data_IF_269634154279
#
_entry.id   IF_269634154279
#
_cell.length_a   1.000
_cell.length_b   1.000
_cell.length_c   1.000
_cell.angle_alpha   90.00
_cell.angle_beta   90.00
_cell.angle_gamma   90.00
#
_symmetry.space_group_name_H-M   'P 1'
#
loop_
_entity.id
_entity.type
_entity.pdbx_description
1 polymer ?
#
# COMPACT_ATOMS: atom_id res chain seq x y z
N UNK A 1 12.30 15.05 -15.90
CA UNK A 1 12.64 16.55 -16.00
C UNK A 1 11.34 17.77 -15.39
N UNK A 2 9.96 17.18 -15.86
CA UNK A 2 8.55 17.56 -14.94
C UNK A 2 8.35 16.93 -13.97
N UNK A 3 8.20 15.53 -13.82
CA UNK A 3 8.25 14.65 -12.43
C UNK A 3 9.18 15.40 -10.99
N UNK A 4 10.61 15.33 -11.41
CA UNK A 4 11.70 15.99 -10.49
C UNK A 4 11.67 17.37 -9.79
N UNK A 5 11.21 17.73 -10.75
CA UNK A 5 10.16 19.42 -10.69
C UNK A 5 9.34 19.32 -9.79
N UNK A 6 8.22 18.27 -10.04
CA UNK A 6 7.17 18.07 -9.12
C UNK A 6 7.32 17.44 -7.58
N UNK A 7 8.40 16.38 -7.75
CA UNK A 7 9.39 15.95 -6.00
C UNK A 7 9.69 16.81 -5.40
N UNK A 8 10.81 17.92 -6.02
CA UNK A 8 11.06 19.09 -5.45
C UNK A 8 10.62 20.15 -4.44
N UNK A 9 9.39 21.06 -5.74
CA UNK A 9 8.61 21.79 -5.28
C UNK A 9 7.44 21.48 -4.54
N UNK A 10 6.69 20.07 -4.45
CA UNK A 10 5.59 19.33 -3.67
C UNK A 10 4.54 21.06 -3.42
N UNK A 11 4.17 21.41 -2.53
CA UNK A 11 2.98 22.17 -2.17
C UNK A 11 3.17 23.34 -2.90
N UNK A 12 4.48 23.74 -3.16
CA UNK A 12 5.02 25.39 -4.00
C UNK A 12 4.21 25.23 -5.27
N UNK A 13 3.66 23.95 -5.68
CA UNK A 13 3.19 24.36 -7.12
C UNK A 13 1.39 24.09 -7.17
N UNK A 14 0.87 24.02 -5.43
CA UNK A 14 -0.72 23.88 -5.66
C UNK A 14 -0.87 25.50 -6.45
N UNK A 15 -0.50 26.76 -5.82
CA UNK A 15 -1.32 27.68 -6.80
C UNK A 15 -1.07 27.53 -8.38
N UNK A 16 -0.34 26.81 -9.06
CA UNK A 16 -0.24 26.47 -10.41
C UNK A 16 -1.06 25.26 -10.87
N UNK A 17 -1.88 24.64 -10.09
CA UNK A 17 -2.35 22.95 -10.23
C UNK A 17 -3.81 23.53 -11.59
N UNK A 18 -4.43 24.11 -11.49
CA UNK A 18 -5.12 24.52 -12.42
C UNK A 18 -4.41 24.71 -14.55
N UNK A 19 -3.07 25.32 -14.39
CA UNK A 19 -2.82 25.32 -15.68
C UNK A 19 -1.87 24.07 -15.93
N UNK A 20 -1.12 23.06 -14.80
CA UNK A 20 -0.46 22.36 -14.96
C UNK A 20 -1.43 21.79 -15.45
N UNK A 21 -2.48 20.66 -14.88
CA UNK A 21 -3.45 20.28 -15.04
C UNK A 21 -4.29 19.75 -16.44
N UNK A 22 -4.21 21.60 -17.25
CA UNK A 22 -4.96 21.63 -18.26
C UNK A 22 -3.87 21.11 -19.72
N UNK A 23 -2.52 21.49 -19.25
CA UNK A 23 -1.61 20.72 -20.03
C UNK A 23 -0.99 19.49 -19.86
N UNK A 24 -1.14 19.04 -18.77
CA UNK A 24 -1.14 17.13 -18.68
C UNK A 24 -2.16 16.81 -19.27
N UNK A 25 -3.43 17.42 -19.33
CA UNK A 25 -4.40 16.61 -19.79
C UNK A 25 -4.59 17.07 -21.15
N UNK A 26 -4.14 18.02 -22.06
CA UNK A 26 -3.69 18.78 -23.13
C UNK A 26 -2.95 17.12 -24.18
N UNK A 27 -2.16 16.80 -23.36
CA UNK A 27 -1.05 15.80 -23.75
C UNK A 27 -1.11 14.69 -24.01
N UNK A 28 -2.87 14.13 -23.47
CA UNK A 28 -3.39 13.04 -23.52
C UNK A 28 -3.71 12.50 -25.27
N UNK A 29 -3.71 14.03 -25.57
CA UNK A 29 -4.62 14.49 -27.22
C UNK A 29 -3.23 14.26 -28.04
N UNK A 30 -2.36 14.41 -27.60
CA UNK A 30 -1.04 14.90 -28.33
C UNK A 30 0.03 13.44 -28.50
N UNK A 31 0.52 12.95 -27.21
CA UNK A 31 1.14 12.48 -26.85
C UNK A 31 1.01 10.85 -27.52
N UNK A 32 1.42 10.01 -28.43
CA UNK A 32 1.78 8.78 -28.64
C UNK A 32 1.97 7.48 -27.46
N UNK A 33 1.67 6.33 -27.35
CA UNK A 33 2.03 5.38 -26.62
C UNK A 33 3.47 5.29 -25.58
N UNK A 34 4.66 5.56 -25.95
CA UNK A 34 5.72 5.68 -25.47
C UNK A 34 5.50 7.25 -24.60
N UNK A 35 4.98 7.88 -24.98
CA UNK A 35 5.04 9.30 -23.90
C UNK A 35 4.00 9.63 -23.26
N UNK A 36 3.26 8.83 -23.56
CA UNK A 36 1.84 8.71 -22.88
C UNK A 36 2.07 8.00 -21.10
N UNK A 37 3.09 7.03 -21.60
CA UNK A 37 4.24 5.95 -19.94
C UNK A 37 3.98 7.50 -19.31
N UNK A 38 5.16 8.01 -19.87
CA UNK A 38 5.81 9.04 -19.01
C UNK A 38 4.67 10.30 -18.76
N UNK A 39 3.54 9.97 -18.86
CA UNK A 39 2.74 11.06 -18.69
C UNK A 39 1.86 10.29 -17.26
N UNK A 40 1.51 9.53 -17.14
CA UNK A 40 0.81 9.13 -16.41
C UNK A 40 1.72 9.05 -15.36
N UNK A 41 3.49 8.47 -14.85
CA UNK A 41 4.50 9.14 -14.16
C UNK A 41 3.90 10.29 -13.77
N UNK A 42 3.94 11.19 -14.35
CA UNK A 42 4.06 12.59 -14.27
C UNK A 42 2.83 13.05 -13.32
N UNK A 43 1.83 12.68 -13.61
CA UNK A 43 0.55 12.33 -13.16
C UNK A 43 0.15 12.29 -11.67
N UNK A 44 1.21 11.06 -11.13
CA UNK A 44 1.22 10.38 -10.46
C UNK A 44 1.84 11.12 -9.24
N UNK A 45 3.01 11.46 -9.92
CA UNK A 45 3.99 12.27 -9.17
C UNK A 45 3.33 13.79 -8.74
N UNK A 46 2.53 14.13 -9.26
CA UNK A 46 2.03 15.29 -9.48
C UNK A 46 0.46 15.42 -8.00
N UNK A 47 0.08 14.29 -8.42
CA UNK A 47 -0.71 13.72 -7.01
C UNK A 47 0.08 13.55 -5.52
N UNK A 48 0.92 12.73 -5.61
CA UNK A 48 1.90 12.10 -4.43
C UNK A 48 2.37 13.66 -4.07
N UNK A 49 2.73 14.73 -4.90
CA UNK A 49 3.19 16.09 -4.67
C UNK A 49 2.44 17.43 -3.83
N UNK A 50 1.01 17.06 -4.55
CA UNK A 50 0.11 17.99 -3.91
C UNK A 50 -1.17 17.38 -3.05
N UNK A 51 -1.03 16.61 -3.05
CA UNK A 51 -1.89 15.18 -2.05
C UNK A 51 -3.53 15.59 -2.30
N UNK A 52 -3.99 16.49 -0.87
CA UNK A 52 -5.54 16.93 -0.59
C UNK A 52 -5.74 17.91 -1.40
N UNK A 53 -4.80 18.92 -2.11
CA UNK A 53 -5.05 19.46 -3.02
C UNK A 53 -5.26 19.49 -4.22
N UNK A 54 -5.24 18.45 -4.08
CA UNK A 54 -5.94 17.87 -6.25
C UNK A 54 -7.63 17.54 -5.57
N UNK A 55 -7.94 17.32 -4.58
CA UNK A 55 -8.95 16.79 -4.32
C UNK A 55 -10.04 18.75 -4.60
N UNK A 56 -10.12 19.20 -5.30
CA UNK A 56 -11.61 19.93 -5.96
C UNK A 56 -12.26 19.06 -7.44
N UNK A 57 -13.68 19.56 -7.15
CA UNK A 57 -14.62 19.39 -8.37
C UNK A 57 -13.93 19.66 -9.96
N UNK A 58 -13.13 21.02 -9.80
CA UNK A 58 -13.10 21.70 -10.95
C UNK A 58 -11.44 20.85 -11.32
N UNK A 59 -10.45 20.11 -10.73
CA UNK A 59 -9.60 19.53 -11.08
C UNK A 59 -9.93 17.71 -11.38
N UNK A 60 -10.91 17.24 -10.40
CA UNK A 60 -11.21 15.96 -11.00
C UNK A 60 -11.94 16.18 -11.90
N UNK A 61 -12.74 16.88 -12.85
CA UNK A 61 -13.85 16.87 -13.43
C UNK A 61 -12.75 17.08 -15.00
N UNK A 62 -11.50 17.80 -14.63
CA UNK A 62 -10.27 17.89 -15.80
C UNK A 62 -9.56 16.65 -15.71
N UNK A 63 -9.18 16.24 -15.03
CA UNK A 63 -8.11 14.86 -14.69
C UNK A 63 -8.69 13.89 -15.14
N UNK A 64 -10.02 13.33 -14.26
CA UNK A 64 -10.32 11.88 -14.37
C UNK A 64 -11.01 11.52 -16.10
N UNK A 65 -11.78 12.01 -16.81
CA UNK A 65 -12.24 11.64 -17.90
C UNK A 65 -10.75 11.17 -18.62
N UNK A 66 -9.95 11.80 -19.08
CA UNK A 66 -8.76 11.09 -20.01
C UNK A 66 -8.23 9.93 -19.11
N UNK A 67 -7.78 9.88 -18.11
CA UNK A 67 -7.29 8.42 -17.04
C UNK A 67 -8.54 7.46 -17.15
N UNK A 68 -9.93 7.71 -17.33
CA UNK A 68 -11.19 6.84 -17.60
C UNK A 68 -11.24 6.02 -18.60
N UNK A 69 -11.09 7.01 -19.84
CA UNK A 69 -10.99 6.42 -21.20
C UNK A 69 -9.97 5.66 -21.44
N UNK A 70 -8.79 5.90 -21.19
CA UNK A 70 -7.37 5.01 -20.93
C UNK A 70 -7.71 3.65 -20.55
N UNK A 71 -8.57 3.75 -19.19
CA UNK A 71 -8.93 2.71 -18.00
C UNK A 71 -9.65 1.49 -18.86
N UNK A 72 -10.48 1.95 -20.05
CA UNK A 72 -11.28 1.38 -21.03
C UNK A 72 -10.90 0.84 -21.88
N UNK A 73 -9.86 1.36 -22.52
CA UNK A 73 -9.38 0.47 -23.77
C UNK A 73 -7.82 0.12 -23.41
N UNK A 74 -7.20 -0.29 -22.42
CA UNK A 74 -6.26 -1.10 -22.11
C UNK A 74 -7.51 -2.42 -21.62
N UNK A 75 -6.47 -3.55 -22.28
CA UNK A 75 -7.14 -5.34 -22.27
C UNK A 75 -6.90 -5.67 -20.58
N UNK A 76 -6.69 -6.51 -20.15
CA UNK A 76 -6.28 -7.53 -18.66
C UNK A 76 -5.19 -7.99 -18.93
N UNK A 77 -4.63 -7.73 -20.30
CA UNK A 77 -2.89 -8.58 -20.46
C UNK A 77 -2.40 -7.55 -21.22
N UNK A 78 -2.68 -6.32 -21.21
CA UNK A 78 -1.63 -5.54 -21.71
C UNK A 78 -0.97 -4.87 -20.17
N UNK A 79 0.47 -4.81 -20.75
CA UNK A 79 1.35 -3.96 -19.69
C UNK A 79 1.48 -2.46 -20.01
N UNK A 80 0.81 -2.12 -20.40
CA UNK A 80 0.31 -0.61 -20.24
C UNK A 80 -0.48 -0.31 -19.49
N UNK A 81 -1.20 -1.59 -18.79
CA UNK A 81 -1.19 -1.36 -17.14
C UNK A 81 -0.97 -0.50 -16.03
N UNK A 82 0.50 -1.43 -16.01
CA UNK A 82 1.48 -0.81 -15.02
C UNK A 82 1.64 0.58 -15.07
N UNK A 83 1.83 1.32 -15.80
CA UNK A 83 2.26 2.82 -15.46
C UNK A 83 0.56 3.31 -15.34
N UNK A 84 -0.13 2.74 -15.41
CA UNK A 84 -1.70 3.78 -15.67
C UNK A 84 -2.57 3.27 -14.11
N UNK A 85 -2.33 1.98 -13.57
CA UNK A 85 -2.16 1.45 -12.19
C UNK A 85 -1.57 1.93 -11.30
N UNK A 86 -0.46 2.17 -11.02
CA UNK A 86 0.57 2.90 -10.32
C UNK A 86 -0.16 4.51 -10.25
N UNK A 87 0.06 5.28 -11.92
CA UNK A 87 -0.67 6.38 -11.52
C UNK A 87 -1.96 6.50 -10.78
N UNK A 88 -2.95 5.81 -11.12
CA UNK A 88 -4.34 5.89 -10.61
C UNK A 88 -4.04 5.73 -8.98
N UNK A 89 -3.14 4.93 -8.11
CA UNK A 89 -2.75 4.62 -6.69
C UNK A 89 -2.99 6.08 -6.36
N UNK A 90 -1.80 6.61 -6.75
CA UNK A 90 -1.48 8.01 -6.13
C UNK A 90 -2.35 8.87 -6.03
N UNK A 91 -3.44 9.36 -7.63
CA UNK A 91 -4.22 9.82 -7.89
C UNK A 91 -5.56 9.63 -6.84
N UNK A 92 -5.78 7.95 -6.49
CA UNK A 92 -6.70 7.96 -5.41
C UNK A 92 -6.75 8.38 -4.20
N UNK A 93 -5.48 8.14 -3.61
CA UNK A 93 -4.91 8.49 -2.22
C UNK A 93 -5.31 10.15 -2.07
N UNK A 94 -4.65 10.69 -2.86
CA UNK A 94 -4.94 12.41 -2.98
C UNK A 94 -6.09 12.73 -3.51
N UNK A 95 -7.14 11.82 -4.09
CA UNK A 95 -8.42 12.65 -4.16
C UNK A 95 -9.63 12.02 -2.98
N UNK A 96 -8.63 11.38 -2.33
CA UNK A 96 -9.59 10.67 -1.40
C UNK A 96 -11.05 10.50 -1.67
N UNK A 97 -12.27 10.59 -0.82
CA UNK A 97 -13.81 10.46 -1.09
C UNK A 97 -13.67 11.38 -2.37
N UNK A 98 -12.99 12.03 -3.02
CA UNK A 98 -13.52 12.97 -4.40
C UNK A 98 -13.57 11.62 -5.35
N UNK A 99 -12.46 10.53 -4.87
CA UNK A 99 -12.37 9.27 -6.05
C UNK A 99 -13.70 8.44 -5.94
N UNK A 100 -14.44 8.50 -5.11
CA UNK A 100 -15.54 7.70 -4.77
C UNK A 100 -16.54 7.31 -5.72
N UNK A 101 -16.99 8.09 -7.04
CA UNK A 101 -17.69 8.04 -7.72
C UNK A 101 -17.32 6.86 -9.34
N UNK A 102 -15.92 6.77 -9.06
CA UNK A 102 -15.03 5.89 -10.40
C UNK A 102 -14.44 4.51 -8.92
N UNK A 103 -14.61 4.40 -7.75
CA UNK A 103 -13.85 3.16 -7.00
C UNK A 103 -14.57 1.83 -7.15
N UNK A 104 -15.74 2.10 -7.26
CA UNK A 104 -16.51 0.76 -7.55
C UNK A 104 -15.76 -0.29 -8.88
N UNK A 105 -15.65 0.60 -10.32
CA UNK A 105 -15.36 -0.26 -11.52
C UNK A 105 -14.10 -0.32 -11.40
N UNK A 106 -12.98 0.52 -10.75
CA UNK A 106 -11.47 -0.01 -10.25
C UNK A 106 -11.53 -0.97 -9.57
N UNK A 107 -12.10 -1.04 -8.36
CA UNK A 107 -11.82 -2.39 -7.39
C UNK A 107 -12.23 -3.51 -7.86
N UNK A 108 -13.45 -3.29 -8.48
CA UNK A 108 -14.16 -5.03 -9.17
C UNK A 108 -12.46 -5.47 -10.14
N UNK A 109 -12.27 -4.80 -10.76
CA UNK A 109 -11.24 -4.56 -11.77
C UNK A 109 -9.99 -5.30 -11.12
N UNK A 110 -9.49 -4.73 -10.60
CA UNK A 110 -8.22 -5.12 -9.63
C UNK A 110 -8.40 -6.92 -9.03
N UNK A 111 -9.42 -6.76 -7.93
CA UNK A 111 -10.10 -8.21 -7.89
C UNK A 111 -9.63 -9.08 -8.70
N UNK A 112 -10.57 -9.01 -10.41
CA UNK A 112 -10.19 -9.68 -10.91
C UNK A 112 -8.96 -10.27 -11.83
N UNK A 113 -8.30 -8.89 -11.62
CA UNK A 113 -6.66 -9.16 -11.77
C UNK A 113 -6.32 -10.27 -11.34
N UNK A 114 -6.44 -10.10 -9.89
CA UNK A 114 -5.57 -10.85 -8.98
C UNK A 114 -5.72 -12.36 -8.55
N UNK A 115 -7.00 -12.30 -8.54
CA UNK A 115 -7.55 -13.73 -9.20
C UNK A 115 -7.88 -14.71 -10.01
N UNK A 116 -7.73 -13.89 -11.67
CA UNK A 116 -7.35 -14.48 -12.82
C UNK A 116 -5.49 -14.78 -12.65
N UNK A 117 -4.92 -13.98 -12.27
CA UNK A 117 -3.59 -14.34 -12.04
C UNK A 117 -3.02 -15.71 -11.32
N UNK A 118 -4.11 -15.91 -10.21
CA UNK A 118 -3.85 -16.95 -9.25
C UNK A 118 -4.22 -17.86 -10.04
N UNK A 119 -5.68 -17.92 -10.78
CA UNK A 119 -6.14 -19.20 -11.04
C UNK A 119 -4.97 -19.66 -12.27
N UNK A 120 -4.44 -18.79 -13.07
CA UNK A 120 -3.47 -19.07 -14.26
C UNK A 120 -2.40 -19.78 -13.43
N UNK A 121 -1.60 -19.46 -12.58
CA UNK A 121 -0.73 -19.67 -11.79
C UNK A 121 -1.18 -21.17 -11.29
N UNK A 122 -2.18 -21.51 -10.71
CA UNK A 122 -2.32 -22.61 -10.15
C UNK A 122 -2.77 -23.60 -11.32
N UNK A 123 -3.40 -23.33 -12.50
CA UNK A 123 -3.36 -24.10 -13.71
C UNK A 123 -1.86 -24.26 -14.24
N UNK A 124 -0.86 -23.66 -14.01
CA UNK A 124 0.20 -23.68 -14.48
C UNK A 124 0.75 -25.08 -13.48
N UNK A 125 0.96 -25.02 -12.32
CA UNK A 125 1.43 -25.95 -11.16
C UNK A 125 0.84 -27.27 -11.47
N UNK A 126 -0.30 -27.32 -12.02
CA UNK A 126 -1.01 -28.59 -12.15
C UNK A 126 -0.61 -29.11 -13.75
N UNK A 127 -0.48 -28.07 -14.85
CA UNK A 127 0.23 -28.32 -15.86
C UNK A 127 1.26 -27.24 -16.63
N UNK A 128 2.68 -27.72 -16.39
CA UNK A 128 3.58 -26.98 -16.66
C UNK A 128 3.79 -27.04 -18.00
N UNK A 129 2.69 -27.07 -18.92
CA UNK A 129 3.29 -26.70 -20.49
C UNK A 129 1.96 -25.35 -20.67
N UNK A 130 1.35 -24.81 -20.05
CA UNK A 130 0.64 -23.75 -20.04
C UNK A 130 1.82 -22.23 -19.31
N UNK A 131 1.68 -21.45 -20.19
CA UNK A 131 2.69 -19.97 -19.39
C UNK A 131 2.62 -19.46 -17.91
N UNK A 132 3.32 -19.71 -17.49
CA UNK A 132 3.70 -18.78 -16.30
C UNK A 132 2.99 -17.45 -16.40
N UNK A 133 1.67 -17.02 -15.48
CA UNK A 133 1.09 -15.82 -15.72
C UNK A 133 2.29 -14.71 -14.61
N UNK A 134 1.71 -13.62 -15.45
CA UNK A 134 2.68 -12.21 -15.10
C UNK A 134 2.21 -12.10 -13.88
N UNK A 135 3.25 -11.95 -12.38
CA UNK A 135 2.71 -11.64 -11.50
C UNK A 135 2.61 -9.83 -11.24
N UNK A 136 3.29 -9.42 -11.81
CA UNK A 136 3.18 -8.04 -12.24
C UNK A 136 1.87 -7.25 -12.27
N UNK A 137 1.00 -8.12 -12.43
CA UNK A 137 -0.37 -7.56 -13.10
C UNK A 137 -1.18 -7.47 -11.72
N UNK A 138 -0.14 -8.87 -10.73
CA UNK A 138 -0.85 -8.71 -9.25
C UNK A 138 -0.69 -7.71 -8.13
N UNK A 139 1.03 -7.20 -8.62
CA UNK A 139 1.48 -6.69 -7.67
C UNK A 139 0.89 -4.91 -8.11
N UNK A 140 0.52 -4.32 -8.98
CA UNK A 140 -0.26 -3.12 -9.78
C UNK A 140 -1.50 -3.13 -9.02
N UNK A 141 -2.65 -4.42 -9.25
CA UNK A 141 -3.64 -3.94 -8.45
C UNK A 141 -3.65 -4.27 -7.12
N UNK A 142 -2.67 -4.84 -6.60
CA UNK A 142 -2.72 -5.19 -5.11
C UNK A 142 -1.99 -3.54 -4.46
N UNK A 143 -1.26 -2.77 -5.45
CA UNK A 143 -0.97 -1.77 -4.78
C UNK A 143 -2.03 -0.41 -4.90
N UNK A 144 -2.83 -0.69 -6.17
CA UNK A 144 -3.67 0.40 -6.31
C UNK A 144 -5.10 0.23 -5.40
N UNK A 145 -5.28 -1.23 -4.97
CA UNK A 145 -5.75 -1.51 -3.74
C UNK A 145 -5.98 -0.61 -2.27
N UNK A 146 -4.52 -0.59 -2.43
CA UNK A 146 -4.37 -0.47 -0.72
C UNK A 146 -4.15 1.42 -1.03
N UNK A 147 -4.21 1.84 -2.22
CA UNK A 147 -4.13 3.33 -2.44
C UNK A 147 -6.15 3.37 -2.20
N UNK A 148 -7.00 2.64 -2.84
CA UNK A 148 -8.27 2.93 -3.16
C UNK A 148 -8.54 3.14 -1.66
N UNK A 149 -7.71 1.92 -0.55
CA UNK A 149 -8.47 1.81 1.02
C UNK A 149 -7.50 3.17 1.44
N UNK A 150 -6.77 3.55 1.49
CA UNK A 150 -6.25 4.67 1.96
C UNK A 150 -6.78 6.54 1.62
N UNK A 151 -7.50 6.06 0.52
CA UNK A 151 -8.45 7.50 -0.17
C UNK A 151 -9.80 7.52 0.52
N UNK A 152 -10.31 6.42 0.30
CA UNK A 152 -11.60 6.06 1.11
C UNK A 152 -12.03 6.28 1.98
N UNK A 153 -10.91 5.42 2.71
CA UNK A 153 -11.02 5.11 4.28
C UNK A 153 -12.15 3.64 4.24
N UNK A 154 -12.87 4.22 5.78
CA UNK A 154 -13.81 3.20 5.55
C UNK A 154 -15.09 3.01 4.65
N UNK A 155 -15.26 4.29 3.41
CA UNK A 155 -16.28 3.71 2.65
C UNK A 155 -16.00 2.80 1.78
N UNK A 156 -14.65 2.33 1.66
CA UNK A 156 -13.85 0.98 1.24
C UNK A 156 -14.73 -0.30 1.61
N UNK A 157 -14.92 -0.43 3.08
CA UNK A 157 -15.91 -1.32 3.36
C UNK A 157 -17.25 -2.30 2.61
N UNK A 158 -18.19 -1.41 2.16
CA UNK A 158 -18.56 -1.67 0.94
C UNK A 158 -18.29 -2.93 -0.59
N UNK A 159 -17.61 -2.06 -0.85
CA UNK A 159 -16.64 -2.95 -1.84
C UNK A 159 -16.12 -3.94 -1.37
N UNK A 160 -15.27 -3.80 -0.27
CA UNK A 160 -14.71 -5.54 0.11
C UNK A 160 -15.79 -6.24 0.71
N UNK A 161 -16.77 -6.05 1.33
CA UNK A 161 -18.06 -7.09 2.03
C UNK A 161 -18.58 -7.92 0.58
N UNK A 162 -18.70 -6.91 -0.73
CA UNK A 162 -19.11 -7.62 -1.47
C UNK A 162 -18.49 -8.08 -2.07
N UNK A 163 -16.90 -8.03 -2.23
CA UNK A 163 -16.59 -8.83 -3.05
C UNK A 163 -16.64 -10.24 -3.45
N UNK A 164 -16.32 -10.34 -4.94
CA UNK A 164 -16.43 -11.78 -5.57
C UNK A 164 -15.68 -12.33 -6.64
N UNK A 165 -14.80 -13.14 -6.00
CA UNK A 165 -14.31 -14.10 -4.95
C UNK A 165 -13.85 -12.83 -3.89
N UNK A 166 -14.03 -13.18 -2.50
CA UNK A 166 -13.53 -12.51 -1.27
C UNK A 166 -12.30 -12.19 -1.35
N UNK A 167 -11.58 -10.66 -1.45
CA UNK A 167 -10.76 -10.07 -1.38
C UNK A 167 -9.94 -10.55 -0.28
N UNK A 168 -10.08 -11.21 0.58
CA UNK A 168 -9.02 -11.54 1.91
C UNK A 168 -8.50 -12.69 1.55
N UNK A 169 -8.99 -13.35 0.62
CA UNK A 169 -8.67 -14.80 0.29
C UNK A 169 -7.55 -14.33 -0.48
N UNK A 170 -7.50 -13.76 -1.37
CA UNK A 170 -7.01 -13.74 -2.36
C UNK A 170 -5.11 -12.98 -2.08
N UNK A 171 -5.09 -13.00 -0.43
CA UNK A 171 -3.88 -12.21 -0.20
C UNK A 171 -2.54 -13.02 -0.01
N UNK A 172 -2.50 -14.35 0.03
CA UNK A 172 -1.47 -15.07 0.01
C UNK A 172 -0.87 -15.77 -1.35
N UNK A 173 0.85 -15.29 -1.11
CA UNK A 173 1.11 -15.73 -2.33
C UNK A 173 2.74 -16.05 -2.36
N UNK A 174 3.24 -17.32 -2.88
CA UNK A 174 5.00 -17.59 -2.53
C UNK A 174 6.03 -16.44 -3.44
N UNK A 175 5.44 -15.50 -4.18
CA UNK A 175 6.25 -14.28 -4.56
C UNK A 175 6.54 -12.99 -3.62
N UNK A 176 7.86 -12.86 -3.06
CA UNK A 176 8.20 -11.86 -2.34
C UNK A 176 7.41 -10.44 -2.44
N UNK A 177 7.48 -10.14 -3.39
CA UNK A 177 6.88 -9.07 -4.07
C UNK A 177 5.34 -8.87 -3.80
N UNK A 178 4.69 -9.63 -4.81
CA UNK A 178 3.44 -9.91 -4.24
C UNK A 178 3.04 -9.83 -2.82
N UNK A 179 3.71 -10.29 -1.76
CA UNK A 179 3.72 -10.56 -0.38
C UNK A 179 3.56 -9.28 0.40
N UNK A 180 4.64 -8.35 -0.15
CA UNK A 180 4.78 -6.79 0.26
C UNK A 180 3.36 -6.03 -0.11
N UNK A 181 3.33 -6.05 -1.30
CA UNK A 181 2.18 -5.19 -1.78
C UNK A 181 0.53 -6.11 -1.00
N UNK A 182 0.63 -7.72 -1.00
CA UNK A 182 -0.13 -7.62 0.01
C UNK A 182 -0.83 -7.64 1.15
N UNK A 183 0.64 -7.40 2.22
CA UNK A 183 0.87 -6.73 3.41
C UNK A 183 0.65 -5.51 3.41
N UNK A 184 0.85 -4.55 2.45
CA UNK A 184 0.47 -3.12 2.76
C UNK A 184 -1.38 -3.02 2.72
N UNK A 185 -2.07 -3.67 1.36
CA UNK A 185 -2.97 -3.59 1.97
C UNK A 185 -3.93 -4.11 3.12
N UNK A 186 -3.15 -5.16 3.41
CA UNK A 186 -3.62 -5.60 4.82
C UNK A 186 -3.99 -4.86 5.78
N UNK A 187 -2.57 -3.90 5.36
CA UNK A 187 -2.43 -3.10 6.99
C UNK A 187 -3.69 -1.70 6.35
N UNK A 188 -4.00 -1.76 5.66
CA UNK A 188 -4.71 -0.78 5.18
C UNK A 188 -6.22 -0.93 5.45
N UNK A 189 -6.90 -2.15 5.22
CA UNK A 189 -7.54 -2.66 5.24
C UNK A 189 -8.13 -3.10 6.85
N UNK A 190 -6.90 -3.16 7.47
CA UNK A 190 -7.00 -3.15 9.34
C UNK A 190 -7.76 -1.98 9.56
N UNK A 191 -6.90 -0.87 9.00
CA UNK A 191 -7.65 0.25 9.66
C UNK A 191 -8.63 1.18 9.38
N UNK A 192 -9.24 0.45 7.87
CA UNK A 192 -10.59 0.90 7.14
C UNK A 192 -11.81 -0.28 7.60
N UNK A 193 -11.18 -1.30 7.83
CA UNK A 193 -12.94 -2.11 7.93
C UNK A 193 -12.09 -3.41 8.80
N UNK A 194 -11.30 -3.64 10.09
CA UNK A 194 -11.20 -4.15 10.88
C UNK A 194 -11.88 -5.65 10.98
N UNK A 195 -13.76 -5.50 11.46
CA UNK A 195 -14.25 -6.12 11.13
C UNK A 195 -14.60 -7.45 10.33
N UNK A 196 -13.96 -7.12 8.97
CA UNK A 196 -14.00 -8.08 8.20
C UNK A 196 -12.57 -8.84 8.09
N UNK A 197 -11.63 -8.58 8.60
CA UNK A 197 -10.26 -8.96 9.05
C UNK A 197 -10.40 -9.79 10.05
N UNK A 198 -10.83 -9.50 11.12
CA UNK A 198 -11.31 -10.13 12.49
C UNK A 198 -11.63 -12.05 12.15
N UNK A 199 -12.51 -12.41 11.31
CA UNK A 199 -12.86 -14.16 10.77
C UNK A 199 -10.91 -14.60 10.65
N UNK A 200 -10.41 -13.94 10.15
CA UNK A 200 -9.23 -14.43 9.19
C UNK A 200 -7.58 -14.07 10.39
N UNK A 201 -7.73 -13.59 11.54
CA UNK A 201 -6.92 -12.96 12.31
C UNK A 201 -5.65 -13.97 12.84
N UNK A 202 -6.07 -15.58 12.96
CA UNK A 202 -5.13 -16.22 13.00
C UNK A 202 -4.47 -16.47 11.91
N UNK A 203 -4.60 -16.60 10.43
CA UNK A 203 -4.50 -16.94 9.88
C UNK A 203 -3.12 -15.83 9.10
N UNK A 204 -3.69 -14.53 8.89
CA UNK A 204 -2.71 -13.49 8.63
C UNK A 204 -1.59 -13.03 10.30
N UNK A 205 -2.13 -13.12 11.53
CA UNK A 205 -0.97 -13.27 12.13
C UNK A 205 0.35 -14.36 12.18
N UNK A 206 -0.06 -15.36 12.22
CA UNK A 206 1.08 -16.40 11.98
C UNK A 206 1.61 -16.38 10.22
N UNK A 207 0.79 -15.96 9.63
CA UNK A 207 1.74 -15.49 7.91
C UNK A 207 2.85 -14.34 8.03
N UNK A 208 2.11 -12.93 8.83
CA UNK A 208 2.70 -11.77 8.82
C UNK A 208 3.96 -11.89 10.01
N UNK A 209 4.06 -12.72 10.91
CA UNK A 209 4.88 -12.87 12.26
C UNK A 209 6.16 -14.00 11.43
N UNK A 210 5.92 -14.66 10.33
CA UNK A 210 6.76 -15.50 10.05
C UNK A 210 7.67 -14.87 9.10
N UNK A 211 7.23 -13.45 8.49
CA UNK A 211 8.11 -13.15 7.71
C UNK A 211 8.72 -11.73 8.38
N UNK A 212 8.87 -11.40 10.01
CA UNK A 212 9.04 -10.45 10.82
C UNK A 212 10.58 -10.82 10.82
N UNK A 213 11.77 -11.25 9.77
CA UNK A 213 13.05 -11.61 9.97
C UNK A 213 14.45 -10.29 10.17
N UNK A 214 15.00 -10.34 11.13
CA UNK A 214 16.12 -9.40 10.87
C UNK A 214 17.40 -10.17 9.67
N UNK A 215 17.12 -11.47 9.41
CA UNK A 215 17.71 -11.76 8.14
C UNK A 215 17.29 -11.79 6.80
N UNK A 216 15.86 -11.03 6.76
CA UNK A 216 14.91 -11.21 5.76
C UNK A 216 15.74 -11.09 4.77
N UNK A 217 15.56 -11.73 3.50
CA UNK A 217 16.62 -11.58 1.97
C UNK A 217 15.53 -10.34 1.42
N UNK A 218 13.84 -10.34 1.76
CA UNK A 218 13.03 -9.57 1.36
C UNK A 218 13.09 -8.47 2.26
N UNK A 219 13.44 -7.26 2.97
CA UNK A 219 13.77 -6.34 3.57
C UNK A 219 12.40 -5.42 3.55
N UNK A 220 11.63 -5.28 2.27
CA UNK A 220 10.01 -4.37 2.14
C UNK A 220 8.98 -5.37 2.42
N UNK A 221 9.20 -6.76 2.34
CA UNK A 221 8.02 -7.88 3.00
C UNK A 221 8.44 -7.49 4.48
N UNK A 222 9.24 -8.19 5.24
CA UNK A 222 9.30 -8.03 6.76
C UNK A 222 9.12 -6.34 7.34
N UNK A 223 9.39 -5.51 6.57
CA UNK A 223 8.58 -4.45 6.87
C UNK A 223 7.59 -4.12 6.82
N UNK A 224 6.23 -3.97 5.35
CA UNK A 224 5.30 -4.23 5.52
C UNK A 224 4.83 -5.56 6.19
N UNK A 225 4.70 -6.90 6.16
CA UNK A 225 4.65 -7.44 7.64
C UNK A 225 4.36 -6.85 8.89
N UNK A 226 5.33 -6.36 9.55
CA UNK A 226 5.39 -5.53 10.39
C UNK A 226 4.74 -4.41 10.72
N UNK A 227 4.30 -3.83 10.09
CA UNK A 227 3.43 -2.62 10.06
C UNK A 227 2.20 -3.13 9.92
N UNK A 228 1.92 -4.13 9.33
CA UNK A 228 0.31 -4.35 9.39
C UNK A 228 -0.01 -5.52 10.21
N UNK A 229 0.77 -6.22 10.89
CA UNK A 229 0.57 -6.67 12.47
C UNK A 229 0.40 -5.37 13.43
N UNK A 230 1.31 -4.16 13.28
CA UNK A 230 0.74 -3.31 14.42
C UNK A 230 -0.20 -2.82 13.88
N UNK A 231 -1.03 -2.21 13.00
CA UNK A 231 -2.28 -2.09 12.59
C UNK A 231 -3.39 -3.13 12.93
N UNK A 232 -3.05 -4.50 12.70
CA UNK A 232 -3.76 -5.58 13.43
C UNK A 232 -3.83 -5.19 14.57
N UNK A 233 -2.75 -5.21 15.70
CA UNK A 233 -2.66 -4.64 16.74
C UNK A 233 -3.33 -4.09 17.36
N UNK A 234 -3.46 -2.44 16.82
CA UNK A 234 -4.15 -1.48 16.80
C UNK A 234 -5.69 -1.73 17.48
N UNK A 235 -5.99 -2.69 16.53
CA UNK A 235 -7.60 -2.56 16.49
C UNK A 235 -8.27 -4.37 17.12
N UNK A 236 -7.24 -4.84 17.56
CA UNK A 236 -7.62 -6.39 17.59
C UNK A 236 -7.81 -6.30 19.53
N UNK A 237 -7.21 -5.16 20.12
CA UNK A 237 -7.35 -4.93 21.48
C UNK A 237 -7.08 -6.33 22.44
N UNK A 238 -7.60 -6.79 23.27
CA UNK A 238 -7.09 -8.07 24.50
C UNK A 238 -7.44 -9.31 23.39
N UNK A 239 -7.74 -9.29 22.17
CA UNK A 239 -7.68 -10.67 21.46
C UNK A 239 -6.64 -10.74 20.87
N UNK A 240 -5.28 -10.15 20.98
CA UNK A 240 -4.58 -9.71 20.49
C UNK A 240 -3.44 -11.19 21.13
N UNK A 241 -3.70 -11.37 22.15
CA UNK A 241 -2.82 -12.06 23.30
C UNK A 241 -2.36 -13.50 22.58
N UNK A 242 -2.40 -14.09 21.88
CA UNK A 242 -2.46 -15.19 21.62
C UNK A 242 -0.68 -15.17 20.67
N UNK A 243 -0.76 -13.96 19.44
CA UNK A 243 0.37 -13.77 18.62
C UNK A 243 1.35 -12.51 19.79
N UNK A 244 1.21 -12.12 20.46
CA UNK A 244 1.82 -11.28 21.35
C UNK A 244 3.31 -11.68 21.70
N UNK A 245 3.89 -12.87 22.12
CA UNK A 245 4.78 -13.28 22.59
C UNK A 245 5.86 -13.34 20.98
N UNK A 246 5.21 -14.82 19.91
CA UNK A 246 5.90 -14.68 18.93
C UNK A 246 5.99 -13.39 18.01
N UNK A 247 5.25 -12.80 18.11
CA UNK A 247 5.78 -10.97 17.33
C UNK A 247 6.74 -10.32 17.91
N UNK A 248 6.68 -10.55 19.09
CA UNK A 248 7.83 -10.16 20.27
C UNK A 248 9.25 -10.47 20.01
N UNK A 249 9.57 -11.77 19.90
CA UNK A 249 10.49 -13.03 19.75
C UNK A 249 10.84 -11.79 18.41
N UNK A 250 10.70 -11.68 17.51
CA UNK A 250 10.64 -11.22 16.10
C UNK A 250 11.27 -9.84 15.63
N UNK A 251 10.26 -9.19 16.44
CA UNK A 251 10.45 -7.74 16.53
C UNK A 251 11.70 -6.86 17.61
N UNK A 252 12.09 -7.52 18.47
CA UNK A 252 13.13 -6.96 19.60
C UNK A 252 14.34 -7.26 18.79
N UNK A 253 14.56 -8.08 18.29
CA UNK A 253 16.16 -8.21 17.39
C UNK A 253 16.29 -7.27 16.44
N UNK A 254 15.29 -7.09 15.46
CA UNK A 254 15.15 -6.03 14.60
C UNK A 254 15.59 -4.78 15.33
N UNK A 255 15.17 -4.35 16.31
CA UNK A 255 15.24 -3.26 16.92
C UNK A 255 16.63 -3.06 17.60
N UNK A 256 17.36 -4.35 17.75
CA UNK A 256 18.87 -4.21 18.71
C UNK A 256 19.72 -4.39 17.38
N UNK A 257 19.50 -4.87 15.97
CA UNK A 257 20.35 -4.66 15.10
C UNK A 257 21.11 -3.86 14.16
N UNK A 258 22.21 -3.75 14.46
CA UNK A 258 22.90 -2.26 13.74
C UNK A 258 22.54 -2.03 12.47
N UNK A 259 22.36 -3.46 11.55
CA UNK A 259 22.32 -3.34 9.91
C UNK A 259 20.45 -2.68 9.72
N UNK A 260 19.91 -3.12 10.24
CA UNK A 260 18.48 -3.16 10.06
C UNK A 260 18.29 -1.40 9.40
N UNK A 261 17.25 -1.56 8.22
CA UNK A 261 16.97 -0.40 7.48
C UNK A 261 16.20 0.92 8.58
N UNK A 262 16.19 1.88 8.65
CA UNK A 262 15.44 3.29 9.43
C UNK A 262 14.07 2.53 9.13
N UNK A 263 13.74 2.86 8.20
CA UNK A 263 12.01 2.78 8.09
C UNK A 263 11.49 1.12 8.70
N UNK A 264 12.19 0.20 8.85
CA UNK A 264 11.82 -0.93 8.95
C UNK A 264 12.03 -1.08 10.56
N UNK A 265 12.95 -0.60 11.32
CA UNK A 265 13.01 -0.02 12.26
C UNK A 265 12.53 1.14 13.01
N UNK A 266 11.95 2.33 12.47
CA UNK A 266 10.47 3.26 12.85
C UNK A 266 9.24 2.09 12.96
N UNK A 267 8.96 1.06 12.08
CA UNK A 267 8.08 0.34 12.07
C UNK A 267 7.90 -0.55 12.95
N UNK A 268 8.75 -1.16 13.38
CA UNK A 268 9.08 -2.11 14.44
C UNK A 268 8.75 -1.66 15.80
N UNK A 269 9.29 -0.27 16.11
CA UNK A 269 9.30 0.55 17.10
C UNK A 269 7.83 0.87 17.26
N UNK A 270 7.08 1.54 15.99
CA UNK A 270 5.91 1.57 16.72
C UNK A 270 5.35 0.36 16.55
N UNK A 271 4.81 -0.35 15.89
CA UNK A 271 3.98 -1.80 16.35
C UNK A 271 4.43 -2.14 17.73
N UNK A 272 5.65 -2.31 18.66
CA UNK A 272 5.57 -2.42 19.64
C UNK A 272 5.37 -1.27 20.51
N UNK A 273 5.15 -0.06 20.41
CA UNK A 273 4.93 1.04 20.66
C UNK A 273 3.21 0.84 21.05
N UNK A 274 2.53 1.06 19.88
CA UNK A 274 1.49 0.82 19.59
C UNK A 274 0.10 -0.69 20.36
N UNK A 275 0.96 -1.33 21.26
CA UNK A 275 0.51 -2.51 21.78
C UNK A 275 0.72 -2.27 23.17
N UNK A 276 1.73 -1.37 23.47
CA UNK A 276 2.11 -1.52 25.14
C UNK A 276 1.62 -0.17 26.11
N UNK A 277 0.56 -0.35 25.95
CA UNK A 277 -0.31 1.44 27.08
C UNK A 277 -1.25 0.51 27.73
N UNK A 278 -1.28 -0.61 28.89
CA UNK A 278 -1.70 -0.14 30.48
C UNK A 278 -0.40 0.46 31.05
N UNK A 279 -0.51 1.27 31.72
CA UNK A 279 0.30 1.71 32.56
C UNK A 279 0.83 0.93 33.69
N UNK A 280 2.50 0.31 33.46
CA UNK A 280 3.16 -0.33 34.30
C UNK A 280 4.32 -0.38 34.10
N UNK A 281 5.37 -0.61 35.11
CA UNK A 281 6.70 -0.67 35.47
C UNK A 281 7.39 -1.03 33.97
N UNK A 282 7.14 -1.72 33.82
CA UNK A 282 7.84 -2.40 32.21
C UNK A 282 7.84 -0.88 31.37
N UNK A 283 6.59 -0.03 31.18
CA UNK A 283 6.34 1.32 30.51
C UNK A 283 7.35 2.00 30.72
N UNK A 284 8.29 2.02 32.39
CA UNK A 284 9.38 3.11 32.57
C UNK A 284 10.18 2.39 32.24
N UNK A 285 10.46 0.96 31.92
CA UNK A 285 11.57 0.78 31.89
C UNK A 285 11.97 0.96 30.37
N UNK A 286 11.33 0.66 29.45
CA UNK A 286 11.14 0.41 27.80
C UNK A 286 11.54 1.97 27.60
N UNK A 287 10.80 2.98 27.99
CA UNK A 287 11.08 4.52 28.07
C UNK A 287 11.98 5.06 28.46
N UNK A 288 12.69 4.57 29.61
CA UNK A 288 13.74 4.65 30.12
C UNK A 288 15.18 3.69 29.47
N UNK A 289 14.87 2.85 28.63
CA UNK A 289 15.51 2.40 27.74
C UNK A 289 16.42 3.22 26.55
N UNK A 290 15.00 3.35 26.16
CA UNK A 290 15.16 4.03 24.55
C UNK A 290 15.41 5.78 25.09
N UNK A 291 15.08 6.58 26.02
CA UNK A 291 15.38 7.75 26.30
C UNK A 291 17.50 7.55 26.86
N UNK A 292 17.89 6.81 27.69
CA UNK A 292 19.47 6.33 27.63
C UNK A 292 19.95 6.04 26.23
N UNK A 293 19.41 5.45 25.07
CA UNK A 293 19.64 4.90 24.39
C UNK A 293 20.02 6.63 23.51
N UNK A 294 19.17 7.17 23.38
CA UNK A 294 19.27 8.57 22.98
C UNK A 294 19.82 9.72 23.90
N UNK A 295 20.11 9.44 25.29
CA UNK A 295 21.33 10.54 25.74
C UNK A 295 22.73 9.90 25.51
N UNK A 296 22.84 8.46 25.23
CA UNK A 296 24.08 7.67 25.00
C UNK A 296 24.93 8.25 23.25
N UNK A 297 23.54 8.21 22.49
CA UNK A 297 23.60 8.52 21.33
C UNK A 297 22.79 9.48 20.61
N UNK A 298 22.61 11.36 21.03
CA UNK A 298 21.87 11.56 20.60
C UNK A 298 21.07 11.69 18.68
N UNK A 299 22.22 11.06 18.20
CA UNK A 299 22.50 11.78 16.42
C UNK A 299 22.05 10.30 15.92
N UNK A 300 21.85 9.66 16.66
CA UNK A 300 21.76 8.05 16.34
C UNK A 300 19.89 8.04 15.38
N UNK A 301 19.37 8.81 16.05
CA UNK A 301 18.26 8.87 15.39
C UNK A 301 18.09 10.11 14.74
N UNK A 302 18.98 10.45 14.15
CA UNK A 302 18.79 11.99 13.70
C UNK A 302 20.03 11.56 11.70
N UNK A 303 19.88 10.53 11.62
CA UNK A 303 20.31 10.32 10.52
C UNK A 303 19.36 9.40 9.67
#
# INVERSE_FOLDING_TARGET
AFATLEEEACELLIPYLDPILRNLVFAFTKYQHKNLLILYDAIGTLADSVSGALNKKEYIDILMPPLIEKWHLLKDDDRDLFPLLECLSSVTTALGLGFQPFAQPVFERCVKLIHNTLVQYQLHQQNPTLDMPDKDFMIVALDLLSGLTQGLGNQIEALVSNSTPSLLSLLSDPVAEVRQSAYALLGDLSIACFTHIKPYLNQFMVDLISQVDPNAEHVSVCNNAAWAAGEIALQCGSEMQPWIPPLLERLIPLLTSETTPRTLLENAGITIALRSIRDNDEKDTAFRGLCEMIQVNPNGIAK
#
